data_IF_521223299626
#
_entry.id   IF_521223299626
#
_cell.length_a   1.000
_cell.length_b   1.000
_cell.length_c   1.000
_cell.angle_alpha   90.00
_cell.angle_beta   90.00
_cell.angle_gamma   90.00
#
_symmetry.space_group_name_H-M   'P 1'
#
loop_
_entity.id
_entity.type
_entity.pdbx_description
1 polymer ?
#
# COMPACT_ATOMS: atom_id res chain seq x y z
N UNK A 1 26.44 12.26 -35.56
CA UNK A 1 25.31 11.88 -34.14
C UNK A 1 25.25 12.55 -33.06
N UNK A 2 24.36 13.21 -32.00
CA UNK A 2 24.72 14.60 -31.55
C UNK A 2 24.70 12.90 -30.17
N UNK A 3 25.56 13.69 -28.83
CA UNK A 3 25.58 12.72 -27.65
C UNK A 3 24.30 13.02 -27.08
N UNK A 4 23.62 14.11 -27.71
CA UNK A 4 21.89 13.88 -26.95
C UNK A 4 21.36 12.90 -27.49
N UNK A 5 20.94 12.71 -28.65
CA UNK A 5 20.07 11.57 -29.37
C UNK A 5 20.34 10.11 -28.67
N UNK A 6 21.83 9.95 -28.87
CA UNK A 6 22.21 8.58 -28.33
C UNK A 6 21.59 8.63 -26.49
N UNK A 7 21.86 9.66 -25.72
CA UNK A 7 21.33 9.46 -24.33
C UNK A 7 20.03 9.31 -24.28
N UNK A 8 18.82 10.14 -25.01
CA UNK A 8 17.43 10.36 -25.53
C UNK A 8 17.20 8.39 -26.18
N UNK A 9 17.59 7.76 -26.67
CA UNK A 9 17.50 6.83 -27.40
C UNK A 9 17.82 5.75 -26.25
N UNK A 10 18.51 5.71 -25.22
CA UNK A 10 19.42 5.10 -24.72
C UNK A 10 18.37 4.93 -23.27
N UNK A 11 18.13 5.18 -22.58
CA UNK A 11 16.81 6.13 -21.82
C UNK A 11 15.26 5.59 -21.88
N UNK A 12 15.16 5.73 -23.23
CA UNK A 12 13.56 4.98 -24.18
C UNK A 12 13.58 3.34 -23.97
N UNK A 13 14.88 2.72 -24.17
CA UNK A 13 15.20 1.03 -24.68
C UNK A 13 15.39 1.07 -23.26
N UNK A 14 15.58 1.84 -22.43
CA UNK A 14 15.91 1.19 -20.78
C UNK A 14 14.23 1.24 -20.21
N UNK A 15 13.42 2.41 -20.48
CA UNK A 15 12.07 2.41 -20.36
C UNK A 15 10.79 1.26 -21.18
N UNK A 16 11.33 0.81 -21.99
CA UNK A 16 10.94 -0.21 -22.99
C UNK A 16 11.45 -1.56 -21.79
N UNK A 17 12.63 -1.66 -21.88
CA UNK A 17 12.86 -3.30 -20.85
C UNK A 17 12.23 -2.88 -19.49
N UNK A 18 12.41 -1.83 -18.64
CA UNK A 18 11.52 -2.12 -17.45
C UNK A 18 10.18 -2.46 -17.90
N UNK A 19 9.35 -1.93 -18.77
CA UNK A 19 8.01 -2.00 -18.62
C UNK A 19 7.63 -3.61 -19.03
N UNK A 20 8.57 -4.15 -19.91
CA UNK A 20 8.47 -5.54 -20.32
C UNK A 20 9.01 -6.95 -18.96
N UNK A 21 10.18 -6.25 -18.27
CA UNK A 21 10.52 -6.79 -17.05
C UNK A 21 9.13 -6.55 -15.62
N UNK A 22 9.12 -5.33 -15.86
CA UNK A 22 7.48 -4.97 -14.99
C UNK A 22 5.88 -6.15 -15.33
N UNK A 23 6.12 -6.20 -16.75
CA UNK A 23 5.15 -7.23 -16.83
C UNK A 23 5.36 -8.55 -16.55
N UNK A 24 6.64 -9.17 -16.62
CA UNK A 24 6.60 -10.51 -16.36
C UNK A 24 6.61 -10.82 -14.81
N UNK A 25 7.26 -9.37 -14.04
CA UNK A 25 7.34 -9.21 -12.83
C UNK A 25 5.69 -9.57 -11.75
N UNK A 26 4.86 -8.73 -12.58
CA UNK A 26 3.54 -8.82 -12.25
C UNK A 26 3.00 -9.96 -12.45
N UNK A 27 2.84 -10.63 -13.53
CA UNK A 27 2.58 -12.06 -13.80
C UNK A 27 3.04 -13.31 -12.59
N UNK A 28 4.47 -13.07 -12.22
CA UNK A 28 5.17 -13.71 -11.12
C UNK A 28 4.38 -13.53 -9.89
N UNK A 29 3.62 -12.13 -9.61
CA UNK A 29 3.14 -11.84 -8.31
C UNK A 29 1.66 -12.46 -8.47
N UNK A 30 0.83 -12.56 -9.19
CA UNK A 30 -0.24 -13.41 -9.61
C UNK A 30 -0.62 -14.57 -9.52
N UNK A 31 0.76 -15.40 -9.49
CA UNK A 31 0.63 -16.89 -9.03
C UNK A 31 0.83 -17.62 -7.74
N UNK A 32 1.36 -16.18 -6.72
CA UNK A 32 1.07 -16.71 -5.52
C UNK A 32 0.19 -16.56 -4.80
N UNK A 33 0.27 -17.37 -3.50
CA UNK A 33 -1.37 -17.24 -2.80
C UNK A 33 -1.80 -16.28 -1.99
N UNK A 34 -0.53 -15.23 -1.56
CA UNK A 34 -0.97 -13.92 -0.96
C UNK A 34 0.30 -13.14 -2.06
N UNK A 35 -0.12 -12.00 -2.44
CA UNK A 35 0.20 -10.58 -2.55
C UNK A 35 0.87 -9.90 -1.24
N UNK A 36 2.25 -9.82 -1.30
CA UNK A 36 3.25 -8.90 -0.14
C UNK A 36 4.05 -8.05 -1.18
N UNK A 37 3.43 -6.67 -0.77
CA UNK A 37 4.36 -5.30 -1.35
C UNK A 37 5.61 -4.71 -0.30
N UNK A 38 6.45 -4.00 -0.82
CA UNK A 38 7.31 -3.13 -0.31
C UNK A 38 7.34 -1.93 -0.76
N UNK A 39 6.60 -1.14 -0.35
CA UNK A 39 7.03 0.38 -0.97
C UNK A 39 8.54 0.87 -0.97
N UNK A 40 8.42 2.08 -1.76
CA UNK A 40 9.24 2.99 -1.81
C UNK A 40 9.15 4.03 -0.89
N UNK A 41 9.74 4.62 -0.40
CA UNK A 41 9.89 5.87 0.65
C UNK A 41 9.39 7.24 0.10
N UNK A 42 9.04 7.42 -1.22
CA UNK A 42 8.58 8.00 -1.95
C UNK A 42 7.02 7.78 -1.86
N UNK A 43 6.52 7.16 -1.67
CA UNK A 43 4.74 6.15 -2.26
C UNK A 43 4.38 5.85 -0.59
N UNK A 44 4.40 6.61 0.41
CA UNK A 44 3.60 6.17 1.96
C UNK A 44 2.56 6.66 1.85
N UNK A 45 1.77 7.75 0.80
CA UNK A 45 0.58 7.64 0.57
C UNK A 45 -0.34 6.01 -0.20
N UNK A 46 0.49 5.82 -0.95
CA UNK A 46 0.02 4.57 -1.44
C UNK A 46 -0.02 3.16 -0.63
N UNK A 47 1.18 3.33 0.40
CA UNK A 47 1.31 2.10 1.15
C UNK A 47 0.27 2.15 2.37
N UNK A 48 0.08 3.40 2.91
CA UNK A 48 -1.16 3.41 3.38
C UNK A 48 -2.56 3.58 2.92
N UNK A 49 -2.97 3.34 1.56
CA UNK A 49 -4.53 3.05 0.52
C UNK A 49 -4.31 1.85 0.41
N UNK A 50 -3.52 1.00 -0.13
CA UNK A 50 -2.82 -0.48 0.10
C UNK A 50 -3.68 -1.11 1.59
N UNK A 51 -3.01 -0.70 2.56
CA UNK A 51 -2.81 -1.30 3.90
C UNK A 51 -4.75 -1.20 4.32
N UNK A 52 -5.13 -0.25 3.95
CA UNK A 52 -6.50 0.07 4.07
C UNK A 52 -7.61 -0.35 3.30
N UNK A 53 -7.16 -1.17 2.09
CA UNK A 53 -7.65 -2.10 1.57
C UNK A 53 -7.05 -3.73 1.68
N UNK A 54 -6.28 -3.93 2.65
CA UNK A 54 -5.86 -5.00 2.73
C UNK A 54 -4.66 -5.95 2.79
N UNK A 55 -3.90 -5.28 2.28
CA UNK A 55 -3.17 -6.02 1.70
C UNK A 55 -1.54 -5.46 2.44
N UNK A 56 -1.06 -7.07 2.38
CA UNK A 56 0.44 -6.70 3.26
C UNK A 56 1.33 -5.86 2.31
N UNK A 57 1.74 -4.51 2.80
CA UNK A 57 2.50 -3.37 2.63
C UNK A 57 3.52 -3.39 3.09
N UNK A 58 5.13 -3.89 3.59
CA UNK A 58 5.85 -2.87 4.24
C UNK A 58 6.21 -1.22 3.29
N UNK A 59 6.31 -0.44 4.66
CA UNK A 59 6.55 0.18 4.30
C UNK A 59 7.69 1.39 5.33
N UNK A 60 8.32 1.88 5.16
CA UNK A 60 9.35 2.74 5.83
C UNK A 60 9.83 3.93 5.49
N UNK A 61 9.92 5.03 6.10
CA UNK A 61 10.91 6.40 5.98
C UNK A 61 11.84 6.39 5.86
N UNK A 62 12.59 5.52 6.70
CA UNK A 62 13.95 5.09 7.12
C UNK A 62 14.92 4.42 5.63
N UNK A 63 13.89 2.87 4.97
CA UNK A 63 14.59 2.37 4.03
C UNK A 63 15.32 2.82 2.80
N UNK A 64 16.65 2.93 2.93
CA UNK A 64 17.17 2.97 1.61
C UNK A 64 17.47 1.96 0.83
N UNK A 65 17.47 2.18 -0.78
CA UNK A 65 17.20 1.73 -2.13
C UNK A 65 17.88 0.35 -1.62
N UNK A 66 18.69 0.28 -1.20
CA UNK A 66 19.54 -1.29 -1.12
C UNK A 66 19.01 -1.99 0.12
N UNK A 67 18.45 -1.70 1.16
CA UNK A 67 17.60 -2.12 2.00
C UNK A 67 16.43 -2.37 1.22
N UNK A 68 15.41 -1.56 0.51
CA UNK A 68 14.10 -2.05 -0.25
C UNK A 68 14.01 -2.88 -1.10
N UNK A 69 15.94 -3.43 -1.40
CA UNK A 69 15.92 -4.48 -2.77
C UNK A 69 16.37 -5.64 -1.66
N UNK A 70 16.80 -5.08 -0.98
CA UNK A 70 17.43 -6.65 0.05
C UNK A 70 15.69 -7.30 0.22
N UNK A 71 15.31 -6.65 1.51
CA UNK A 71 13.41 -6.38 1.86
C UNK A 71 12.84 -7.51 0.65
N UNK A 72 12.71 -6.79 -0.62
CA UNK A 72 12.04 -7.35 -1.63
C UNK A 72 12.40 -9.14 -1.93
N UNK A 73 13.91 -9.21 -1.88
CA UNK A 73 14.57 -10.18 -1.98
C UNK A 73 14.48 -11.33 -1.19
N UNK A 74 14.53 -10.96 0.23
CA UNK A 74 14.18 -11.92 1.49
C UNK A 74 13.19 -12.11 1.54
N UNK A 75 12.16 -11.29 1.48
CA UNK A 75 10.62 -11.73 2.15
C UNK A 75 10.01 -12.49 0.74
N UNK A 76 10.40 -12.03 -0.52
CA UNK A 76 9.98 -12.21 -1.67
C UNK A 76 8.87 -11.73 -1.92
N UNK A 77 8.69 -10.21 -1.72
CA UNK A 77 7.58 -9.36 -1.47
C UNK A 77 8.02 -8.04 -3.40
N UNK A 78 6.57 -8.26 -3.23
CA UNK A 78 6.93 -7.56 -4.96
C UNK A 78 7.32 -5.41 -4.51
N UNK A 79 8.26 -5.04 -5.45
CA UNK A 79 8.61 -3.53 -5.28
C UNK A 79 7.49 -2.76 -5.69
N UNK A 80 7.21 -1.62 -5.22
CA UNK A 80 6.45 -1.07 -5.80
C UNK A 80 7.12 0.21 -6.21
N UNK A 81 7.90 0.94 -6.90
CA UNK A 81 8.52 2.14 -7.11
C UNK A 81 8.17 2.58 -8.57
N UNK A 82 8.15 3.96 -8.66
CA UNK A 82 7.97 4.65 -9.85
C UNK A 82 9.46 5.04 -10.48
N UNK A 83 10.47 4.81 -9.82
CA UNK A 83 12.36 4.96 -9.90
C UNK A 83 12.61 4.25 -10.91
N UNK A 84 12.75 4.51 -11.98
CA UNK A 84 13.44 3.23 -12.97
C UNK A 84 14.70 2.98 -12.93
N UNK A 85 15.51 4.09 -12.26
CA UNK A 85 16.53 3.65 -11.59
C UNK A 85 16.63 2.19 -10.48
N UNK A 86 15.78 2.32 -9.77
CA UNK A 86 15.71 1.77 -8.62
C UNK A 86 15.83 0.04 -9.19
N UNK A 87 14.62 -0.09 -9.88
CA UNK A 87 13.72 -1.14 -10.71
C UNK A 87 14.88 -1.73 -11.60
N UNK A 88 15.69 -1.24 -12.16
CA UNK A 88 17.01 -1.39 -13.48
C UNK A 88 17.96 -2.20 -12.48
N UNK A 89 17.86 -1.89 -11.43
CA UNK A 89 18.96 -2.84 -10.44
C UNK A 89 18.55 -4.52 -10.56
N UNK A 90 19.72 -5.24 -10.65
CA UNK A 90 19.55 -6.83 -10.91
C UNK A 90 18.84 -7.17 -9.65
N UNK A 91 19.39 -6.56 -8.59
CA UNK A 91 18.04 -5.97 -7.15
C UNK A 91 16.95 -6.92 -7.38
N UNK A 92 15.80 -6.35 -8.03
CA UNK A 92 14.64 -6.44 -7.76
C UNK A 92 14.11 -7.74 -9.05
N UNK A 93 13.78 -8.43 -8.15
CA UNK A 93 13.69 -10.20 -8.60
C UNK A 93 11.50 -9.85 -9.10
N UNK A 94 11.30 -9.41 -8.55
CA UNK A 94 9.89 -9.04 -8.58
C UNK A 94 9.12 -7.33 -8.06
N UNK A 95 9.01 -6.83 -9.38
CA UNK A 95 8.62 -4.99 -9.00
C UNK A 95 7.41 -5.07 -9.75
N UNK A 96 6.44 -3.60 -9.90
CA UNK A 96 5.91 -2.96 -10.58
C UNK A 96 6.09 -1.73 -10.42
N UNK A 97 5.78 -0.94 -11.60
CA UNK A 97 6.44 0.21 -12.08
C UNK A 97 5.11 0.79 -12.21
N UNK A 98 5.09 2.02 -11.02
CA UNK A 98 4.02 2.87 -11.15
C UNK A 98 3.84 4.01 -12.36
N UNK A 99 3.44 4.02 -12.99
CA UNK A 99 2.97 5.01 -14.20
C UNK A 99 2.92 6.14 -13.86
N UNK A 100 1.15 6.28 -12.96
CA UNK A 100 0.77 7.31 -12.65
C UNK A 100 1.20 8.11 -11.41
N UNK A 101 1.44 9.45 -11.17
CA UNK A 101 2.06 10.16 -10.34
C UNK A 101 0.42 10.62 -8.88
N UNK A 102 -0.66 10.11 -9.37
CA UNK A 102 -2.27 10.55 -8.94
C UNK A 102 -1.70 8.83 -8.34
N UNK A 103 -2.27 8.78 -6.59
CA UNK A 103 -2.44 7.95 -5.74
C UNK A 103 -3.29 7.15 -6.26
N UNK A 104 -4.45 7.76 -6.16
CA UNK A 104 -5.25 7.08 -7.30
C UNK A 104 -5.69 5.96 -8.34
N UNK A 105 -4.63 6.55 -9.68
CA UNK A 105 -4.25 5.68 -10.64
C UNK A 105 -3.67 4.00 -10.24
N UNK A 106 -2.43 4.64 -9.29
CA UNK A 106 -1.63 3.79 -8.49
C UNK A 106 -2.45 2.57 -7.79
N UNK A 107 -3.46 2.78 -7.71
CA UNK A 107 -4.13 2.16 -6.57
C UNK A 107 -4.99 1.39 -7.69
N UNK A 108 -5.50 1.77 -8.74
CA UNK A 108 -6.66 0.95 -9.66
C UNK A 108 -5.59 -0.07 -10.08
N UNK A 109 -4.22 0.87 -10.61
CA UNK A 109 -3.04 -0.21 -11.17
C UNK A 109 -2.82 -1.74 -10.26
N UNK A 110 -2.94 -1.35 -8.98
CA UNK A 110 -2.42 -2.76 -8.05
C UNK A 110 -3.63 -3.34 -7.87
N UNK A 111 -4.91 -2.90 -8.09
CA UNK A 111 -5.96 -3.62 -7.74
C UNK A 111 -6.06 -4.43 -8.82
N UNK A 112 -6.08 -4.13 -10.15
CA UNK A 112 -5.93 -4.67 -11.28
C UNK A 112 -5.13 -5.41 -11.73
N UNK A 113 -3.98 -5.58 -10.71
CA UNK A 113 -3.18 -6.65 -10.39
C UNK A 113 -3.17 -8.04 -9.71
N UNK A 114 -3.55 -7.36 -8.73
CA UNK A 114 -4.16 -8.55 -7.56
C UNK A 114 -5.55 -9.47 -7.94
N UNK A 115 -6.02 -8.87 -8.57
CA UNK A 115 -7.49 -9.13 -9.28
C UNK A 115 -8.02 -9.95 -8.22
N UNK A 116 -7.90 -9.86 -6.59
CA UNK A 116 -9.02 -9.67 -5.55
C UNK A 116 -8.34 -9.31 -4.56
N UNK A 117 -9.36 -8.29 -3.49
CA UNK A 117 -9.64 -7.72 -2.46
C UNK A 117 -9.16 -8.51 -1.47
N UNK A 118 -8.10 -8.52 -0.68
CA UNK A 118 -7.96 -9.62 0.63
C UNK A 118 -9.38 -9.03 1.82
N UNK A 119 -9.78 -7.63 1.71
CA UNK A 119 -10.58 -7.44 2.60
C UNK A 119 -10.42 -5.99 3.46
N UNK A 120 -11.31 -4.98 3.22
CA UNK A 120 -10.79 -3.77 4.07
C UNK A 120 -10.53 -4.27 6.23
N UNK A 121 -9.36 -3.14 5.95
CA UNK A 121 -9.22 -2.84 7.63
C UNK A 121 -8.87 -5.22 8.10
N UNK A 122 -7.50 -5.19 7.42
CA UNK A 122 -7.53 -6.25 7.95
C UNK A 122 -6.19 -6.48 8.53
N UNK A 123 -5.63 -5.33 8.21
CA UNK A 123 -4.22 -4.98 8.96
C UNK A 123 -3.84 -3.60 9.47
N UNK A 124 -3.27 -3.49 10.10
CA UNK A 124 -2.49 -2.33 10.91
C UNK A 124 -1.93 -0.79 9.91
N UNK A 125 -2.11 -0.02 10.04
CA UNK A 125 -2.35 0.76 8.80
C UNK A 125 -0.56 1.80 8.87
N UNK A 126 -0.40 1.72 10.12
CA UNK A 126 1.60 1.96 10.76
C UNK A 126 2.22 0.76 10.34
N UNK A 127 2.02 -0.25 11.06
CA UNK A 127 3.10 -1.23 11.28
C UNK A 127 2.24 -2.74 10.68
N UNK A 128 1.26 -2.67 9.53
CA UNK A 128 1.41 -3.16 8.87
C UNK A 128 0.78 -4.97 9.65
N UNK A 129 0.96 -5.20 11.04
CA UNK A 129 0.58 -6.37 11.41
C UNK A 129 -1.25 -7.06 11.02
N UNK A 130 -1.34 -7.82 11.10
CA UNK A 130 -2.85 -8.25 11.06
C UNK A 130 -3.87 -7.53 12.44
N UNK A 131 -5.20 -7.21 12.27
CA UNK A 131 -5.87 -6.57 13.09
C UNK A 131 -6.66 -7.59 13.70
N UNK A 132 -6.41 -7.69 15.16
CA UNK A 132 -7.37 -8.75 15.85
C UNK A 132 -9.30 -8.23 16.32
N UNK A 133 -9.68 -8.80 16.20
CA UNK A 133 -11.25 -8.37 16.69
C UNK A 133 -11.05 -8.41 17.90
N UNK A 134 -11.60 -7.25 18.84
CA UNK A 134 -11.55 -6.85 20.14
C UNK A 134 -13.13 -6.65 20.50
N UNK A 135 -13.34 -7.38 21.76
CA UNK A 135 -14.80 -6.83 22.10
C UNK A 135 -14.80 -5.44 22.85
N UNK A 136 -15.83 -5.36 22.11
CA UNK A 136 -17.07 -4.05 22.99
C UNK A 136 -16.19 -3.48 24.08
N UNK A 137 -16.40 -4.00 25.41
CA UNK A 137 -16.08 -4.08 26.88
C UNK A 137 -14.87 -3.07 26.57
N UNK A 138 -13.97 -3.75 25.95
CA UNK A 138 -12.41 -3.36 26.35
C UNK A 138 -11.87 -2.47 25.78
N UNK A 139 -13.18 -1.70 24.75
CA UNK A 139 -13.00 -0.19 23.91
C UNK A 139 -13.70 0.42 24.45
N UNK A 140 -14.65 0.68 25.52
CA UNK A 140 -15.09 1.61 25.96
C UNK A 140 -14.52 2.72 26.65
N UNK A 141 -13.54 2.23 27.26
CA UNK A 141 -12.21 3.67 27.79
C UNK A 141 -11.57 3.86 26.75
N UNK A 142 -11.52 3.60 25.57
CA UNK A 142 -10.09 3.57 24.75
C UNK A 142 -10.69 4.78 23.78
N UNK A 143 -11.77 4.23 23.22
CA UNK A 143 -12.82 5.27 21.79
C UNK A 143 -13.30 6.34 22.59
N UNK A 144 -13.50 7.14 21.85
CA UNK A 144 -14.74 7.97 22.24
C UNK A 144 -16.15 8.10 22.31
N UNK A 145 -17.16 8.31 23.27
CA UNK A 145 -18.47 7.82 23.24
C UNK A 145 -18.98 7.11 22.24
N UNK A 146 -19.47 8.55 21.49
CA UNK A 146 -19.78 8.43 20.01
C UNK A 146 -19.62 7.25 19.10
N UNK A 147 -18.46 6.76 19.28
CA UNK A 147 -18.20 5.81 18.47
C UNK A 147 -18.14 4.50 19.15
N UNK A 148 -18.40 4.80 20.43
CA UNK A 148 -18.41 3.05 20.90
C UNK A 148 -20.23 2.68 20.74
N UNK A 149 -20.72 3.90 21.03
CA UNK A 149 -21.96 3.80 20.88
C UNK A 149 -23.08 3.10 19.06
N UNK A 150 -22.62 3.99 18.83
CA UNK A 150 -22.40 4.26 16.95
C UNK A 150 -22.27 2.94 16.05
N UNK A 151 -20.90 2.32 16.49
CA UNK A 151 -20.43 0.85 15.77
C UNK A 151 -20.31 -0.45 16.94
N UNK A 152 -20.50 -1.61 16.21
CA UNK A 152 -20.63 -2.37 16.62
C UNK A 152 -19.01 -4.29 16.43
N UNK A 153 -18.67 -3.24 15.83
CA UNK A 153 -16.94 -4.22 16.07
C UNK A 153 -15.79 -3.09 15.55
N UNK A 154 -15.22 -3.42 16.47
CA UNK A 154 -14.28 -2.82 16.94
C UNK A 154 -12.74 -3.96 16.57
N UNK A 155 -11.83 -3.80 16.08
CA UNK A 155 -10.20 -4.12 15.84
C UNK A 155 -9.24 -3.45 15.93
N UNK A 156 -8.32 -4.41 17.47
CA UNK A 156 -6.75 -3.53 17.50
C UNK A 156 -6.08 -4.48 17.02
N UNK A 157 -4.28 -3.43 16.95
CA UNK A 157 -3.36 -3.72 16.22
C UNK A 157 -2.40 -4.42 17.53
N UNK A 158 -1.99 -5.69 17.59
CA UNK A 158 -1.32 -5.99 19.12
C UNK A 158 0.06 -5.34 18.60
N UNK A 159 0.87 -4.47 17.77
CA UNK A 159 2.09 -4.15 18.18
C UNK A 159 2.17 -2.85 18.45
N UNK A 160 1.07 -1.87 17.57
CA UNK A 160 0.94 -0.37 17.81
C UNK A 160 -0.04 -0.05 19.02
N UNK A 161 -1.40 -0.86 19.48
CA UNK A 161 -2.07 -0.82 20.26
C UNK A 161 -3.20 0.11 19.57
N UNK A 162 -3.15 0.63 18.43
CA UNK A 162 -4.26 1.30 18.05
C UNK A 162 -5.45 0.19 17.55
N UNK A 163 -6.92 1.48 17.88
CA UNK A 163 -8.04 0.78 17.71
C UNK A 163 -8.47 1.22 16.22
N UNK A 164 -9.21 0.55 15.57
CA UNK A 164 -10.26 0.41 14.37
C UNK A 164 -11.22 0.71 14.43
N UNK A 165 -12.14 1.07 13.58
CA UNK A 165 -13.62 0.60 13.85
C UNK A 165 -13.99 0.92 11.71
N UNK A 166 -14.76 0.70 11.58
CA UNK A 166 -15.87 0.34 10.27
C UNK A 166 -16.62 1.48 10.76
N UNK A 167 -16.85 2.41 9.66
CA UNK A 167 -17.42 3.41 9.61
C UNK A 167 -18.59 3.39 8.67
N UNK A 168 -19.93 3.56 9.09
CA UNK A 168 -21.03 3.12 8.74
C UNK A 168 -21.48 4.53 8.11
N UNK A 169 -21.46 4.49 6.71
CA UNK A 169 -22.11 5.71 5.97
C UNK A 169 -23.20 6.57 6.16
N UNK A 170 -23.39 7.40 6.67
CA UNK A 170 -25.23 8.58 6.57
C UNK A 170 -25.10 9.38 5.41
N UNK A 171 -26.53 8.47 4.50
CA UNK A 171 -27.76 8.93 3.49
C UNK A 171 -27.30 10.32 3.61
N UNK A 172 -25.92 11.12 3.00
CA UNK A 172 -25.99 12.73 2.53
C UNK A 172 -24.96 13.00 1.84
N UNK A 173 -23.53 12.73 2.57
CA UNK A 173 -22.87 13.41 1.58
C UNK A 173 -22.71 13.18 0.36
N UNK A 174 -22.64 13.96 -0.85
CA UNK A 174 -22.34 14.60 -2.11
C UNK A 174 -20.98 14.78 -2.51
N UNK A 175 -20.39 14.41 -3.51
CA UNK A 175 -19.11 14.67 -4.33
C UNK A 175 -17.71 13.62 -4.20
N UNK A 176 -17.59 12.47 -5.27
CA UNK A 176 -16.48 12.08 -5.81
C UNK A 176 -14.77 11.93 -5.01
N UNK A 177 -15.29 10.74 -4.48
CA UNK A 177 -13.43 10.15 -4.31
C UNK A 177 -13.79 8.78 -3.76
N UNK A 178 -13.41 8.16 -4.82
CA UNK A 178 -13.21 6.72 -3.74
C UNK A 178 -14.08 6.34 -2.73
N UNK A 179 -14.72 5.03 -2.85
CA UNK A 179 -15.38 4.09 -1.99
C UNK A 179 -14.65 3.70 -0.88
N UNK A 180 -13.18 3.63 -0.87
CA UNK A 180 -12.61 3.18 0.11
C UNK A 180 -12.22 4.05 1.33
N UNK A 181 -12.33 5.50 0.61
CA UNK A 181 -12.43 6.52 2.17
C UNK A 181 -13.35 6.85 2.88
N UNK A 182 -14.44 6.15 2.89
CA UNK A 182 -15.56 6.53 3.81
C UNK A 182 -15.25 5.38 5.28
N UNK A 183 -14.80 4.80 5.27
CA UNK A 183 -13.61 4.05 6.18
C UNK A 183 -13.10 3.97 7.53
N UNK A 184 -12.24 5.12 7.72
CA UNK A 184 -11.41 5.40 8.42
C UNK A 184 -11.18 6.82 9.10
N UNK A 185 -11.83 7.09 10.10
CA UNK A 185 -11.36 7.94 11.30
C UNK A 185 -10.55 7.08 12.35
N UNK A 186 -8.93 7.13 12.47
CA UNK A 186 -8.49 6.53 13.33
C UNK A 186 -8.56 7.24 14.72
N UNK A 187 -8.36 6.50 15.54
CA UNK A 187 -8.21 7.78 17.02
C UNK A 187 -6.51 8.16 16.90
N UNK A 188 -6.44 9.09 15.67
CA UNK A 188 -5.06 9.95 16.02
C UNK A 188 -5.58 11.51 15.73
N UNK A 189 -6.11 11.60 17.49
CA UNK A 189 -6.52 12.71 17.73
C UNK A 189 -5.16 13.50 18.07
N UNK A 190 -4.71 13.98 17.22
CA UNK A 190 -3.57 14.75 17.84
C UNK A 190 -2.13 14.39 18.37
N UNK A 191 -1.42 14.37 17.86
CA UNK A 191 0.34 14.30 17.96
C UNK A 191 0.98 15.02 17.25
N UNK A 192 1.74 16.58 17.46
CA UNK A 192 2.47 17.10 16.40
C UNK A 192 3.46 16.32 15.25
#
# INVERSE_FOLDING_TARGET
MSNSDSRRCAAALRQQQIRARALQAGEAARRGPELRFVADVMLGRLARWLRIAGFDVLYSNRFSDDELLLVARREGRVLLSRDTRLLVRKAAASFVYLESDRVQDQVRQILALAGTLPGPLSRCLDCNEPLLEVEREKVRNRVPAFVFETQPRFKQCPGCGKIYWAWRRSPGSRKNSFTFCCWLRTQSVLRA
#
